data_IF_151495038932
#
_entry.id   IF_151495038932
#
_cell.length_a   1.000
_cell.length_b   1.000
_cell.length_c   1.000
_cell.angle_alpha   90.00
_cell.angle_beta   90.00
_cell.angle_gamma   90.00
#
_symmetry.space_group_name_H-M   'P 1'
#
loop_
_entity.id
_entity.type
_entity.pdbx_description
1 polymer ?
#
# COMPACT_ATOMS: atom_id res chain seq x y z
N UNK A 1 -7.30 -1.27 -28.78
CA UNK A 1 -8.90 -2.04 -27.28
C UNK A 1 -8.55 -2.34 -26.72
N UNK A 2 -8.78 -1.17 -25.08
CA UNK A 2 -8.46 -2.07 -23.93
C UNK A 2 -9.37 -3.20 -23.31
N UNK A 3 -9.08 -3.96 -22.32
CA UNK A 3 -9.77 -5.24 -22.29
C UNK A 3 -11.27 -5.20 -21.35
N UNK A 4 -11.00 -4.27 -20.38
CA UNK A 4 -11.96 -3.77 -20.21
C UNK A 4 -13.39 -3.16 -20.88
N UNK A 5 -13.02 -2.08 -21.93
CA UNK A 5 -13.74 -2.00 -23.16
C UNK A 5 -14.81 -3.14 -23.36
N UNK A 6 -14.35 -4.27 -23.41
CA UNK A 6 -15.02 -5.53 -23.83
C UNK A 6 -15.92 -6.15 -22.52
N UNK A 7 -17.21 -5.38 -21.80
CA UNK A 7 -17.40 -5.83 -20.58
C UNK A 7 -17.57 -7.55 -20.11
N UNK A 8 -18.09 -8.34 -21.69
CA UNK A 8 -18.10 -9.90 -21.44
C UNK A 8 -16.81 -10.12 -21.51
N UNK A 9 -16.36 -10.00 -22.34
CA UNK A 9 -14.37 -10.66 -22.46
C UNK A 9 -13.46 -10.31 -20.66
N UNK A 10 -13.75 -8.39 -20.61
CA UNK A 10 -13.65 -8.78 -19.13
C UNK A 10 -13.51 -9.50 -18.25
N UNK A 11 -15.15 -9.83 -18.00
CA UNK A 11 -15.80 -10.91 -17.05
C UNK A 11 -15.24 -12.61 -17.03
N UNK A 12 -15.03 -12.84 -18.68
CA UNK A 12 -14.62 -14.25 -18.34
C UNK A 12 -13.40 -14.15 -18.34
N UNK A 13 -12.43 -13.11 -18.72
CA UNK A 13 -11.25 -13.23 -18.05
C UNK A 13 -10.89 -13.69 -16.93
N UNK A 14 -11.85 -12.58 -16.10
CA UNK A 14 -11.55 -12.62 -14.22
C UNK A 14 -11.92 -13.88 -14.01
N UNK A 15 -13.27 -14.28 -14.45
CA UNK A 15 -13.90 -15.34 -13.97
C UNK A 15 -13.03 -16.86 -14.22
N UNK A 16 -12.01 -16.30 -15.44
CA UNK A 16 -11.03 -17.46 -15.55
C UNK A 16 -9.93 -18.27 -14.72
N UNK A 17 -9.05 -16.73 -14.96
CA UNK A 17 -7.88 -16.33 -13.80
C UNK A 17 -8.07 -16.89 -12.52
N UNK A 18 -9.45 -16.58 -12.23
CA UNK A 18 -9.60 -16.57 -10.38
C UNK A 18 -9.99 -17.55 -9.69
N UNK A 19 -10.05 -18.79 -10.86
CA UNK A 19 -10.28 -20.66 -10.36
C UNK A 19 -9.18 -20.93 -9.74
N UNK A 20 -9.62 -22.08 -8.91
CA UNK A 20 -8.70 -22.68 -8.63
C UNK A 20 -7.34 -23.10 -8.77
N UNK A 21 -6.09 -23.30 -8.13
CA UNK A 21 -4.93 -23.66 -8.78
C UNK A 21 -4.52 -24.60 -9.71
N UNK A 22 -5.54 -25.73 -8.67
CA UNK A 22 -6.02 -27.25 -9.44
C UNK A 22 -6.62 -26.85 -10.73
N UNK A 23 -7.07 -25.84 -10.69
CA UNK A 23 -8.21 -26.08 -12.23
C UNK A 23 -7.43 -24.88 -13.39
N UNK A 24 -6.54 -25.03 -13.03
CA UNK A 24 -5.68 -23.68 -14.12
C UNK A 24 -5.78 -22.62 -14.19
N UNK A 25 -6.49 -21.94 -12.97
CA UNK A 25 -6.90 -20.36 -12.69
C UNK A 25 -5.22 -20.00 -11.61
N UNK A 26 -5.28 -18.74 -10.45
CA UNK A 26 -4.51 -18.07 -9.66
C UNK A 26 -5.08 -18.91 -8.38
N UNK A 27 -5.94 -18.56 -8.01
CA UNK A 27 -7.10 -19.16 -6.93
C UNK A 27 -7.15 -17.91 -5.98
N UNK A 28 -7.18 -16.58 -6.94
CA UNK A 28 -6.82 -15.17 -6.57
C UNK A 28 -8.65 -15.28 -6.36
N UNK A 29 -9.17 -14.06 -5.26
CA UNK A 29 -10.76 -13.59 -5.26
C UNK A 29 -10.77 -12.88 -6.90
N UNK A 30 -12.05 -13.43 -7.27
CA UNK A 30 -12.31 -12.07 -8.95
C UNK A 30 -12.33 -10.79 -8.39
N UNK A 31 -12.79 -10.60 -7.06
CA UNK A 31 -12.40 -8.84 -6.66
C UNK A 31 -11.82 -8.17 -6.51
N UNK A 32 -10.65 -9.28 -6.16
CA UNK A 32 -9.06 -8.65 -6.37
C UNK A 32 -8.72 -8.75 -7.55
N UNK A 33 -8.86 -9.86 -8.69
CA UNK A 33 -8.06 -9.61 -9.93
C UNK A 33 -8.60 -8.42 -10.36
N UNK A 34 -10.08 -7.88 -9.91
CA UNK A 34 -10.59 -6.82 -11.18
C UNK A 34 -10.03 -5.69 -10.51
N UNK A 35 -9.85 -5.35 -9.46
CA UNK A 35 -9.31 -4.13 -8.84
C UNK A 35 -7.79 -4.04 -8.74
N UNK A 36 -7.04 -4.89 -9.00
CA UNK A 36 -5.73 -5.15 -9.30
C UNK A 36 -5.88 -4.32 -10.69
N UNK A 37 -6.14 -5.13 -11.55
CA UNK A 37 -6.52 -4.77 -12.77
C UNK A 37 -6.30 -3.15 -13.00
N UNK A 38 -7.45 -2.28 -12.65
CA UNK A 38 -8.07 -0.90 -12.12
C UNK A 38 -6.77 -0.49 -11.56
N UNK A 39 -6.37 -1.16 -10.25
CA UNK A 39 -5.06 -0.07 -9.43
C UNK A 39 -3.69 -0.43 -10.86
N UNK A 40 -3.74 -1.56 -11.41
CA UNK A 40 -2.45 -1.46 -12.35
C UNK A 40 -2.66 -0.55 -13.64
N UNK A 41 -3.59 -0.46 -14.76
CA UNK A 41 -4.14 1.21 -15.03
C UNK A 41 -3.97 2.13 -14.39
N UNK A 42 -4.09 2.56 -13.37
CA UNK A 42 -3.92 4.10 -12.45
C UNK A 42 -2.59 4.06 -12.78
N UNK A 43 -1.92 3.27 -12.25
CA UNK A 43 -0.29 3.76 -12.26
C UNK A 43 0.35 3.19 -13.33
N UNK A 44 -0.26 2.66 -14.61
CA UNK A 44 0.31 2.69 -15.59
C UNK A 44 0.31 4.39 -16.10
N UNK A 45 -0.66 4.11 -16.11
CA UNK A 45 -1.12 5.72 -16.82
C UNK A 45 -0.35 7.42 -15.76
N UNK A 46 -0.21 7.34 -14.44
CA UNK A 46 0.88 7.76 -13.75
C UNK A 46 2.57 7.65 -14.23
N UNK A 47 2.90 6.74 -14.47
CA UNK A 47 4.25 6.42 -14.90
C UNK A 47 4.47 7.06 -16.29
N UNK A 48 3.36 7.72 -17.19
CA UNK A 48 3.94 8.18 -18.58
C UNK A 48 4.05 9.14 -18.34
N UNK A 49 5.35 9.80 -19.06
CA UNK A 49 5.91 11.23 -19.13
C UNK A 49 6.43 11.67 -17.84
N UNK A 50 6.31 13.37 -18.10
CA UNK A 50 7.19 13.97 -16.68
C UNK A 50 6.32 13.54 -15.32
N UNK A 51 4.98 13.66 -15.33
CA UNK A 51 4.82 12.85 -13.95
C UNK A 51 5.10 11.76 -13.36
N UNK A 52 5.30 10.60 -14.10
CA UNK A 52 5.96 9.62 -13.98
C UNK A 52 7.51 9.49 -13.24
N UNK A 53 8.27 10.66 -13.74
CA UNK A 53 9.66 11.16 -12.81
C UNK A 53 9.56 11.92 -12.14
N UNK A 54 8.22 12.65 -11.70
CA UNK A 54 7.76 13.44 -10.03
C UNK A 54 7.10 12.64 -9.48
N UNK A 55 6.85 11.39 -9.58
CA UNK A 55 5.94 10.78 -8.63
C UNK A 55 6.34 9.46 -8.08
N UNK A 56 6.47 8.94 -6.66
CA UNK A 56 6.66 7.25 -6.33
C UNK A 56 5.96 7.18 -5.71
N UNK A 57 5.34 5.68 -6.41
CA UNK A 57 4.31 4.63 -5.45
C UNK A 57 4.73 4.12 -4.19
N UNK A 58 4.04 4.00 -3.42
CA UNK A 58 4.48 3.52 -2.03
C UNK A 58 3.50 2.81 -1.32
N UNK A 59 4.04 2.91 -0.14
CA UNK A 59 2.92 1.93 0.67
C UNK A 59 2.23 0.56 0.75
N UNK A 60 1.58 -0.16 1.35
CA UNK A 60 1.04 -1.60 1.38
C UNK A 60 0.84 -2.09 -0.23
N UNK A 61 0.76 -1.82 -0.98
CA UNK A 61 0.34 -1.84 -2.24
C UNK A 61 1.80 -2.11 -3.07
N UNK A 62 2.62 -1.21 -2.82
CA UNK A 62 3.94 -1.29 -3.29
C UNK A 62 4.75 -2.27 -3.11
N UNK A 63 4.50 -2.82 -1.92
CA UNK A 63 5.17 -3.94 -1.22
C UNK A 63 4.66 -5.62 -2.17
N UNK A 64 3.38 -5.18 -1.94
CA UNK A 64 2.85 -6.32 -2.48
C UNK A 64 3.23 -6.68 -4.31
N UNK A 65 2.92 -5.99 -4.77
CA UNK A 65 3.02 -5.25 -6.05
C UNK A 65 4.28 -5.16 -7.20
N UNK A 66 5.24 -4.20 -6.68
CA UNK A 66 6.36 -3.86 -6.96
C UNK A 66 7.44 -4.95 -6.54
N UNK A 67 7.59 -5.36 -5.44
CA UNK A 67 8.29 -6.27 -4.44
C UNK A 67 8.40 -7.48 -4.28
N UNK A 68 6.99 -8.04 -4.61
CA UNK A 68 6.76 -9.40 -4.33
C UNK A 68 6.04 -9.82 -2.67
N UNK A 69 6.54 -8.58 -1.94
CA UNK A 69 6.61 -9.06 -0.50
C UNK A 69 5.11 -8.82 0.57
N UNK A 70 4.72 -10.06 0.83
CA UNK A 70 3.76 -10.40 1.32
C UNK A 70 2.44 -11.26 0.55
N UNK A 71 1.91 -11.41 0.63
CA UNK A 71 0.64 -12.06 0.43
C UNK A 71 -1.01 -11.62 0.57
N UNK A 72 -1.07 -10.23 0.86
CA UNK A 72 -1.99 -9.62 1.29
C UNK A 72 -2.51 -8.64 0.09
N UNK A 73 -4.06 -8.13 -0.21
CA UNK A 73 -4.40 -7.64 -1.27
C UNK A 73 -4.65 -6.09 -0.39
N UNK A 74 -4.11 -4.96 -0.93
CA UNK A 74 -4.28 -3.91 -0.34
C UNK A 74 -4.62 -3.15 -1.70
N UNK A 75 -5.44 -2.22 -1.25
CA UNK A 75 -6.67 -1.23 -2.51
C UNK A 75 -6.75 0.13 -2.51
N UNK A 76 -5.13 0.63 -1.48
CA UNK A 76 -5.07 1.66 -1.80
C UNK A 76 -3.88 2.18 -2.40
N UNK A 77 -3.78 2.96 -3.57
CA UNK A 77 -3.06 3.55 -4.00
C UNK A 77 -2.32 4.91 -3.65
N UNK A 78 -0.86 4.50 -2.88
CA UNK A 78 0.11 5.46 -2.28
C UNK A 78 0.84 6.12 -3.16
N UNK A 79 0.95 6.97 -3.18
CA UNK A 79 1.44 8.20 -4.23
C UNK A 79 2.32 9.50 -3.29
N UNK A 80 3.28 9.17 -3.59
CA UNK A 80 4.14 10.98 -2.85
C UNK A 80 4.89 11.50 -4.20
N UNK A 81 4.85 13.05 -4.35
CA UNK A 81 5.32 13.58 -5.30
C UNK A 81 6.89 14.57 -4.60
N UNK A 82 7.66 13.34 -6.25
CA UNK A 82 9.46 13.70 -5.63
C UNK A 82 9.42 15.22 -5.68
N UNK A 83 10.75 15.77 -5.37
CA UNK A 83 11.28 16.88 -5.08
C UNK A 83 10.03 17.95 -4.63
N UNK A 84 8.98 17.67 -4.14
CA UNK A 84 8.35 18.59 -3.57
C UNK A 84 8.43 20.20 -2.92
N UNK A 85 9.60 20.14 -1.99
CA UNK A 85 10.43 21.32 -1.77
C UNK A 85 10.94 22.30 -2.59
N UNK A 86 10.81 21.90 -3.64
CA UNK A 86 11.44 22.55 -4.73
C UNK A 86 10.20 23.53 -5.74
N UNK A 87 9.19 23.40 -5.37
CA UNK A 87 7.74 23.64 -6.33
C UNK A 87 7.63 24.51 -5.46
N UNK A 88 6.73 26.14 -5.88
CA UNK A 88 5.96 26.55 -5.60
C UNK A 88 4.71 26.13 -4.97
N UNK A 89 3.86 26.70 -4.28
CA UNK A 89 2.84 25.92 -3.46
C UNK A 89 1.43 25.79 -4.48
N UNK A 90 1.64 26.42 -5.63
CA UNK A 90 0.52 26.37 -6.79
C UNK A 90 1.18 25.48 -7.92
N UNK A 91 2.57 25.63 -8.01
CA UNK A 91 2.94 24.36 -8.85
C UNK A 91 2.68 23.07 -8.11
N UNK A 92 2.56 22.73 -6.61
CA UNK A 92 2.69 21.14 -6.22
C UNK A 92 1.28 21.14 -5.88
N UNK A 93 0.57 21.82 -5.85
CA UNK A 93 -1.36 21.81 -5.88
C UNK A 93 -1.19 21.17 -7.75
N UNK A 94 -0.88 21.99 -8.50
CA UNK A 94 -1.21 21.90 -9.91
C UNK A 94 -0.56 19.92 -10.25
N UNK A 95 0.32 19.72 -9.71
CA UNK A 95 1.04 18.81 -10.44
C UNK A 95 0.20 17.67 -8.98
N UNK A 96 -0.26 17.61 -7.91
CA UNK A 96 -0.78 17.16 -7.08
C UNK A 96 -2.58 16.47 -8.20
N UNK A 97 -2.88 17.91 -8.46
CA UNK A 97 -4.45 17.98 -9.44
C UNK A 97 -4.15 16.91 -10.67
N UNK A 98 -3.21 17.45 -11.51
CA UNK A 98 -2.20 16.63 -12.86
C UNK A 98 -2.66 14.74 -12.70
N UNK A 99 -1.68 14.73 -11.70
CA UNK A 99 -1.61 13.27 -11.26
C UNK A 99 -2.72 12.74 -10.94
N UNK A 100 -3.65 12.98 -9.75
CA UNK A 100 -4.86 12.49 -9.67
C UNK A 100 -5.78 12.38 -10.98
N UNK A 101 -5.85 13.08 -11.71
CA UNK A 101 -6.25 13.78 -13.23
C UNK A 101 -6.10 12.55 -14.07
N UNK A 102 -4.58 11.87 -14.17
CA UNK A 102 -3.73 11.61 -15.04
C UNK A 102 -4.61 9.81 -15.11
N UNK A 103 -3.88 9.72 -13.50
CA UNK A 103 -4.30 8.23 -12.70
C UNK A 103 -5.67 8.15 -12.54
N UNK A 104 -6.55 8.51 -13.55
CA UNK A 104 -8.34 8.56 -12.66
C UNK A 104 -8.73 8.52 -14.42
N UNK A 105 -8.26 8.75 -14.97
CA UNK A 105 -8.73 8.94 -16.63
C UNK A 105 -9.88 7.71 -16.96
N UNK A 106 -10.94 8.39 -17.18
CA UNK A 106 -12.49 7.32 -17.46
C UNK A 106 -13.15 6.97 -16.60
N UNK A 107 -12.36 7.32 -15.15
CA UNK A 107 -13.05 6.90 -13.92
C UNK A 107 -14.02 8.01 -13.20
N UNK A 108 -15.14 7.41 -12.38
CA UNK A 108 -15.81 8.77 -11.87
C UNK A 108 -15.60 8.78 -10.38
N UNK A 109 -15.12 10.16 -9.99
CA UNK A 109 -14.89 10.21 -8.52
C UNK A 109 -15.81 10.61 -7.91
N UNK A 110 -15.87 9.86 -6.48
CA UNK A 110 -16.91 9.49 -5.46
C UNK A 110 -16.52 10.45 -4.52
N UNK A 111 -17.83 11.53 -4.14
CA UNK A 111 -17.36 12.23 -2.36
C UNK A 111 -17.84 11.68 -1.73
N UNK A 112 -16.95 11.26 -0.88
CA UNK A 112 -17.41 10.55 0.75
C UNK A 112 -17.08 11.22 1.84
N UNK A 113 -17.97 11.59 2.28
CA UNK A 113 -17.72 12.81 3.58
C UNK A 113 -16.93 12.56 4.46
N UNK A 114 -16.03 12.92 5.24
CA UNK A 114 -15.15 12.27 5.80
C UNK A 114 -13.97 11.83 5.66
N UNK A 115 -14.53 10.97 4.59
CA UNK A 115 -13.00 10.70 3.97
C UNK A 115 -12.78 10.96 2.59
N UNK A 116 -13.10 11.63 2.19
CA UNK A 116 -12.34 12.42 0.51
C UNK A 116 -11.68 13.99 1.61
N UNK A 117 -10.12 14.22 1.14
CA UNK A 117 -10.02 15.09 1.36
C UNK A 117 -8.93 16.08 0.14
N UNK A 118 -8.65 17.29 -0.19
CA UNK A 118 -8.02 18.01 -1.25
C UNK A 118 -7.65 18.95 -0.45
N UNK A 119 -6.24 19.11 -0.52
CA UNK A 119 -5.92 20.54 -0.17
C UNK A 119 -4.14 20.44 -1.04
N UNK A 120 -3.28 21.44 -0.69
CA UNK A 120 -2.06 21.69 -2.09
C UNK A 120 -1.49 20.96 -1.63
N UNK A 121 -1.21 19.86 -0.56
CA UNK A 121 0.03 19.37 -0.18
C UNK A 121 -0.67 17.50 -0.06
N UNK A 122 -1.76 17.20 -0.38
CA UNK A 122 -2.49 15.99 -0.21
C UNK A 122 -3.93 16.13 -0.97
N UNK A 123 -4.35 14.86 -1.53
CA UNK A 123 -5.41 14.31 -2.50
C UNK A 123 -5.39 12.45 -1.69
N UNK A 124 -6.60 13.19 -1.60
CA UNK A 124 -7.51 11.62 -0.97
C UNK A 124 -8.57 11.51 -1.85
N UNK A 125 -9.06 10.70 -2.48
CA UNK A 125 -10.93 10.77 -3.13
C UNK A 125 -10.55 8.63 -3.94
N UNK A 126 -12.04 8.51 -3.72
CA UNK A 126 -12.27 7.78 -4.41
C UNK A 126 -13.14 7.75 -5.48
N UNK A 127 -12.57 6.47 -6.55
CA UNK A 127 -12.99 6.89 -7.64
C UNK A 127 -13.82 5.19 -8.23
N UNK A 128 -14.88 5.32 -8.89
CA UNK A 128 -15.65 4.14 -9.30
C UNK A 128 -15.25 3.80 -10.45
N UNK A 129 -15.10 2.38 -11.08
CA UNK A 129 -14.68 1.81 -12.33
C UNK A 129 -15.72 0.95 -12.61
N UNK A 130 -16.19 1.22 -14.29
CA UNK A 130 -17.15 -0.06 -14.72
C UNK A 130 -17.18 -1.61 -14.16
N UNK A 131 -17.71 -2.48 -13.05
CA UNK A 131 -17.56 -3.31 -12.40
C UNK A 131 -18.04 -4.47 -13.26
N UNK A 132 -16.88 -5.36 -13.86
CA UNK A 132 -17.66 -6.44 -14.47
C UNK A 132 -18.25 -7.87 -13.70
N UNK A 133 -17.73 -7.80 -12.10
CA UNK A 133 -17.95 -8.81 -11.54
C UNK A 133 -19.05 -8.22 -10.08
N UNK A 134 -20.38 -8.91 -10.53
CA UNK A 134 -21.11 -8.39 -9.52
C UNK A 134 -21.28 -9.63 -8.45
N UNK A 135 -20.61 -9.00 -7.15
CA UNK A 135 -20.62 -9.48 -6.02
C UNK A 135 -20.67 -8.41 -4.41
N UNK A 136 -21.22 -9.21 -3.29
CA UNK A 136 -20.65 -8.71 -1.90
C UNK A 136 -19.69 -8.72 -1.43
N UNK A 137 -18.51 -8.37 -1.51
CA UNK A 137 -17.30 -8.98 -0.38
C UNK A 137 -17.91 -9.08 0.95
N UNK A 138 -17.32 -11.03 0.74
CA UNK A 138 -17.04 -11.00 2.69
C UNK A 138 -15.71 -10.57 3.13
N UNK A 139 -14.93 -9.43 2.82
CA UNK A 139 -13.85 -8.56 3.22
C UNK A 139 -14.51 -7.25 3.23
N UNK A 140 -13.40 -6.31 3.92
CA UNK A 140 -13.19 -4.54 4.48
C UNK A 140 -13.13 -4.37 2.82
N UNK A 141 -13.09 -4.93 1.92
CA UNK A 141 -12.82 -4.25 0.63
C UNK A 141 -13.88 -4.22 -0.01
N UNK A 142 -14.74 -2.48 -0.91
CA UNK A 142 -15.60 -2.09 -1.21
C UNK A 142 -15.40 -2.47 -3.04
N UNK A 143 -15.74 -3.46 -3.55
CA UNK A 143 -16.03 -3.38 -4.73
C UNK A 143 -16.49 -1.90 -5.81
N UNK A 144 -16.08 -2.21 -6.84
CA UNK A 144 -16.10 -0.97 -7.68
C UNK A 144 -15.50 -0.04 -7.39
N UNK A 145 -14.73 0.17 -6.49
CA UNK A 145 -14.20 1.29 -6.52
C UNK A 145 -12.63 1.56 -5.76
N UNK A 146 -11.88 2.19 -6.21
CA UNK A 146 -10.08 2.34 -6.06
C UNK A 146 -9.82 3.42 -5.00
N UNK A 147 -9.66 3.77 -4.23
CA UNK A 147 -9.12 4.80 -3.32
C UNK A 147 -7.30 5.28 -4.01
N UNK A 148 -7.03 6.54 -3.92
CA UNK A 148 -6.18 7.43 -5.05
C UNK A 148 -5.54 8.31 -3.47
N UNK A 149 -4.47 8.03 -3.22
CA UNK A 149 -4.16 9.04 -1.98
C UNK A 149 -2.47 9.59 -2.58
N UNK A 150 -2.73 10.94 -2.91
CA UNK A 150 -0.94 11.47 -2.91
C UNK A 150 -0.98 12.69 -2.39
N UNK A 151 0.34 12.74 -1.70
CA UNK A 151 0.89 13.69 -0.80
C UNK A 151 2.45 14.07 -1.24
N UNK A 152 2.33 15.12 -0.37
CA UNK A 152 4.02 15.56 -0.13
C UNK A 152 4.46 16.04 0.98
N UNK A 153 4.23 15.14 1.82
CA UNK A 153 4.53 15.12 3.49
C UNK A 153 6.07 14.90 3.58
N UNK A 154 6.74 13.92 3.05
CA UNK A 154 7.64 13.24 3.53
C UNK A 154 8.32 13.24 2.29
N UNK A 155 10.25 13.19 2.24
CA UNK A 155 10.42 12.87 0.95
C UNK A 155 10.77 11.25 0.49
N UNK A 156 10.30 11.18 -0.71
CA UNK A 156 10.11 9.65 -1.00
C UNK A 156 11.40 9.28 -1.53
N UNK A 157 12.34 9.06 -0.84
CA UNK A 157 13.71 8.73 -1.23
C UNK A 157 14.37 8.20 0.00
N UNK A 158 14.84 6.78 0.05
CA UNK A 158 15.11 6.28 -1.73
C UNK A 158 14.24 5.31 -2.39
N UNK A 159 14.09 5.55 -4.00
CA UNK A 159 13.20 5.19 -4.17
C UNK A 159 14.35 4.42 -5.81
N UNK A 160 13.25 3.44 -6.50
CA UNK A 160 13.86 2.30 -7.40
C UNK A 160 12.62 2.31 -8.60
N UNK A 161 13.60 2.40 -9.57
CA UNK A 161 12.56 1.96 -11.10
C UNK A 161 12.25 0.66 -11.06
N UNK A 162 10.93 -0.03 -10.36
CA UNK A 162 10.71 -1.53 -10.68
C UNK A 162 9.73 -1.89 -11.52
N UNK A 163 9.01 -3.09 -12.42
CA UNK A 163 8.33 -2.98 -13.05
C UNK A 163 7.05 -3.98 -12.45
N UNK A 164 5.80 -3.35 -12.77
CA UNK A 164 4.77 -4.13 -12.49
C UNK A 164 3.97 -4.66 -14.06
N UNK A 165 3.20 -5.05 -13.49
CA UNK A 165 2.03 -6.05 -13.95
C UNK A 165 0.93 -6.33 -13.28
N UNK A 166 -0.23 -6.38 -14.00
CA UNK A 166 -2.14 -6.88 -13.28
C UNK A 166 -1.78 -8.56 -13.16
N UNK A 167 -2.27 -9.17 -12.15
CA UNK A 167 -2.16 -10.45 -11.96
C UNK A 167 -2.81 -11.42 -13.47
N UNK A 168 -4.03 -10.92 -14.25
CA UNK A 168 -4.67 -10.49 -15.82
C UNK A 168 -2.82 -11.09 -16.19
N UNK A 169 -2.31 -9.89 -16.49
CA UNK A 169 -0.95 -10.05 -17.14
C UNK A 169 0.16 -11.10 -17.04
N UNK A 170 0.38 -11.33 -15.65
CA UNK A 170 1.17 -12.47 -14.90
C UNK A 170 0.36 -13.66 -15.83
N UNK A 171 -0.94 -13.73 -15.16
CA UNK A 171 -1.31 -15.32 -15.96
C UNK A 171 -1.25 -15.32 -17.26
N UNK A 172 -1.30 -14.52 -18.26
CA UNK A 172 -1.23 -14.45 -19.41
C UNK A 172 -0.11 -14.99 -19.89
N UNK A 173 0.88 -14.41 -18.94
CA UNK A 173 2.23 -14.59 -19.54
C UNK A 173 2.66 -15.88 -19.17
N UNK A 174 2.14 -16.37 -17.92
CA UNK A 174 2.51 -17.81 -17.17
C UNK A 174 2.10 -18.71 -18.89
N UNK A 175 1.13 -18.67 -18.81
CA UNK A 175 0.57 -19.27 -19.64
C UNK A 175 0.43 -19.43 -21.47
N UNK A 176 1.51 -18.09 -21.66
CA UNK A 176 2.52 -18.54 -23.10
C UNK A 176 1.22 -17.32 -24.33
N UNK A 177 0.45 -16.52 -23.64
CA UNK A 177 -0.95 -15.81 -24.11
C UNK A 177 -0.08 -14.48 -24.64
N UNK A 178 1.28 -14.30 -25.25
CA UNK A 178 1.55 -12.68 -25.41
C UNK A 178 0.70 -12.26 -26.11
N UNK A 179 0.32 -12.91 -27.06
CA UNK A 179 -0.44 -11.59 -28.46
C UNK A 179 -1.62 -11.28 -27.65
N UNK A 180 -2.31 -11.59 -26.91
CA UNK A 180 -3.60 -11.26 -26.00
C UNK A 180 -2.90 -9.75 -25.10
N UNK A 181 -2.08 -10.02 -24.19
CA UNK A 181 -1.07 -8.99 -23.75
C UNK A 181 -0.76 -7.67 -24.63
N UNK A 182 -0.90 -8.05 -25.77
CA UNK A 182 0.16 -7.07 -27.12
C UNK A 182 -1.36 -6.46 -27.38
N UNK A 183 -2.22 -7.19 -27.22
CA UNK A 183 -3.58 -6.41 -27.92
C UNK A 183 -4.56 -5.54 -27.27
N UNK A 184 -4.25 -5.86 -26.21
CA UNK A 184 -5.40 -5.34 -25.12
C UNK A 184 -4.38 -3.94 -24.28
N UNK A 185 -3.26 -3.61 -24.81
CA UNK A 185 -2.03 -3.16 -23.97
C UNK A 185 -1.56 -3.35 -22.31
N UNK A 186 -1.72 -4.37 -22.16
CA UNK A 186 -1.38 -5.17 -20.83
C UNK A 186 -0.13 -5.15 -20.38
N UNK A 187 1.15 -5.42 -21.28
CA UNK A 187 2.38 -4.88 -20.70
C UNK A 187 2.85 -4.87 -19.74
N UNK A 188 4.02 -5.29 -19.20
CA UNK A 188 4.37 -4.99 -18.00
C UNK A 188 4.97 -3.15 -17.97
N UNK A 189 5.51 -2.56 -17.09
CA UNK A 189 5.32 -1.13 -17.32
C UNK A 189 6.31 -0.88 -16.25
N UNK A 190 7.20 0.17 -16.33
CA UNK A 190 8.24 0.69 -14.96
C UNK A 190 7.23 2.09 -14.30
N UNK A 191 7.26 1.91 -13.45
CA UNK A 191 7.04 2.43 -11.95
C UNK A 191 8.52 2.93 -11.67
N UNK A 192 8.52 4.08 -10.76
CA UNK A 192 9.36 4.62 -9.75
C UNK A 192 8.27 4.18 -8.12
N UNK A 193 9.45 3.82 -7.69
CA UNK A 193 8.71 3.16 -6.24
C UNK A 193 9.47 3.21 -4.99
N UNK A 194 8.83 3.60 -4.01
CA UNK A 194 9.25 3.97 -2.94
C UNK A 194 10.28 2.81 -2.23
N UNK A 195 11.50 2.43 -1.87
CA UNK A 195 12.67 1.52 -1.36
C UNK A 195 12.15 0.95 0.01
N UNK A 196 12.12 -0.79 -0.10
CA UNK A 196 11.46 -1.35 0.46
C UNK A 196 11.43 -1.36 2.49
N UNK A 197 12.91 -0.58 2.29
CA UNK A 197 13.34 -0.61 3.68
C UNK A 197 13.13 0.79 4.11
N UNK A 198 12.55 2.26 3.39
CA UNK A 198 12.17 3.19 3.62
C UNK A 198 10.84 3.10 3.98
N UNK A 199 9.90 1.93 3.25
CA UNK A 199 8.83 1.50 4.02
C UNK A 199 8.97 0.97 5.36
N UNK A 200 9.67 0.01 5.58
CA UNK A 200 9.66 -0.42 6.84
C UNK A 200 10.14 0.92 7.61
N UNK A 201 10.52 1.47 8.09
CA UNK A 201 10.86 2.50 8.63
C UNK A 201 9.86 3.55 8.59
N UNK A 202 8.76 4.10 7.74
CA UNK A 202 7.93 4.57 7.74
C UNK A 202 6.68 3.82 8.60
N UNK A 203 6.59 2.36 8.32
CA UNK A 203 5.19 2.10 8.92
C UNK A 203 5.83 1.79 10.34
N UNK A 204 7.06 1.38 10.79
CA UNK A 204 7.61 1.80 12.16
C UNK A 204 7.33 2.73 13.03
N UNK A 205 7.95 4.24 12.35
CA UNK A 205 7.28 6.08 12.99
C UNK A 205 6.18 5.78 12.82
N UNK A 206 4.71 5.21 11.72
CA UNK A 206 3.39 5.24 11.86
C UNK A 206 3.05 4.29 13.20
N UNK A 207 3.52 3.33 13.58
CA UNK A 207 3.23 2.03 15.33
C UNK A 207 3.39 3.06 16.03
N UNK A 208 4.66 3.58 16.22
CA UNK A 208 5.49 4.49 17.49
C UNK A 208 4.58 5.59 17.49
N UNK A 209 4.02 6.53 16.77
CA UNK A 209 3.25 7.81 17.02
C UNK A 209 1.54 7.20 17.03
N UNK A 210 1.46 6.00 16.78
CA UNK A 210 0.03 5.37 16.93
C UNK A 210 -0.15 4.80 18.62
N UNK A 211 1.24 4.55 18.97
CA UNK A 211 1.01 3.96 19.95
C UNK A 211 0.87 5.25 21.21
N UNK A 212 1.53 5.74 20.88
CA UNK A 212 2.12 6.94 21.81
C UNK A 212 0.56 8.16 22.21
N UNK A 213 -0.26 7.75 21.42
CA UNK A 213 -1.49 8.30 21.34
C UNK A 213 -2.37 7.99 22.78
N UNK A 214 -3.33 9.21 23.10
CA UNK A 214 -4.52 8.54 23.84
C UNK A 214 -4.89 7.65 23.98
N UNK A 215 -5.58 7.00 22.26
CA UNK A 215 -6.46 6.16 22.08
C UNK A 215 -5.64 5.35 21.53
N UNK A 216 -4.59 4.59 22.07
CA UNK A 216 -3.56 4.07 21.32
C UNK A 216 -3.79 3.09 20.70
N UNK A 217 -4.25 2.23 21.31
CA UNK A 217 -5.41 0.81 21.38
C UNK A 217 -6.15 1.02 19.86
N UNK A 218 -7.16 2.29 19.70
CA UNK A 218 -7.57 2.12 18.55
C UNK A 218 -6.83 2.27 17.65
N UNK A 219 -5.94 3.29 17.90
CA UNK A 219 -4.92 3.66 16.43
C UNK A 219 -4.01 2.58 16.08
N UNK A 220 -3.75 2.05 17.05
CA UNK A 220 -2.90 0.73 16.44
C UNK A 220 -3.52 -0.47 15.76
N UNK A 221 -4.75 -0.75 16.15
CA UNK A 221 -6.08 -1.51 15.55
C UNK A 221 -5.93 -0.98 14.41
N UNK A 222 -6.35 0.34 14.12
CA UNK A 222 -6.46 0.79 12.55
C UNK A 222 -5.63 0.77 11.92
N UNK A 223 -3.99 -0.12 12.15
CA UNK A 223 -2.61 0.06 11.54
C UNK A 223 -2.42 -1.86 11.85
N UNK A 224 -3.41 -2.70 11.91
CA UNK A 224 -3.16 -3.96 12.07
C UNK A 224 -2.17 -4.68 10.68
N UNK A 225 -2.83 -4.28 9.67
CA UNK A 225 -1.71 -4.57 8.59
C UNK A 225 -0.27 -3.85 8.56
N UNK A 226 -0.02 -3.32 9.69
CA UNK A 226 1.48 -2.71 9.45
C UNK A 226 1.93 -3.92 9.88
N UNK A 227 2.10 -4.78 10.73
CA UNK A 227 2.20 -5.74 11.92
C UNK A 227 2.41 -6.82 10.70
N UNK A 228 1.94 -7.27 10.27
CA UNK A 228 1.86 -8.36 8.79
C UNK A 228 2.74 -7.71 8.02
N UNK A 229 2.73 -6.65 7.49
CA UNK A 229 3.66 -6.01 6.27
C UNK A 229 4.95 -6.28 7.08
N UNK A 230 5.41 -5.64 8.12
CA UNK A 230 6.73 -5.68 8.66
C UNK A 230 6.97 -6.79 9.26
N UNK A 231 5.89 -7.86 9.59
CA UNK A 231 6.57 -9.58 9.64
C UNK A 231 7.27 -10.19 7.60
N UNK A 232 6.79 -9.66 6.93
CA UNK A 232 7.06 -9.58 5.49
C UNK A 232 8.36 -8.95 5.47
N UNK A 233 8.38 -8.03 5.89
CA UNK A 233 9.79 -7.46 5.61
C UNK A 233 11.00 -7.58 6.67
N UNK A 234 10.65 -7.85 7.64
CA UNK A 234 11.98 -9.04 8.34
C UNK A 234 12.52 -9.63 8.22
N UNK A 235 11.69 -10.79 6.84
CA UNK A 235 12.20 -12.08 6.36
C UNK A 235 12.76 -11.69 4.94
N UNK A 236 12.60 -10.56 4.77
CA UNK A 236 13.31 -9.83 3.37
C UNK A 236 14.65 -9.79 3.93
N UNK A 237 15.78 -10.64 3.11
CA UNK A 237 17.15 -10.51 3.59
C UNK A 237 17.80 -9.38 3.42
N UNK A 238 17.58 -8.13 2.46
CA UNK A 238 17.97 -6.62 2.42
C UNK A 238 17.87 -6.09 3.82
N UNK A 239 16.30 -6.30 3.73
CA UNK A 239 15.58 -5.21 4.57
C UNK A 239 16.01 -5.43 6.24
N UNK A 240 16.36 -7.08 6.40
CA UNK A 240 16.35 -7.56 7.81
C UNK A 240 17.96 -6.81 8.02
N UNK A 241 18.82 -7.02 7.02
CA UNK A 241 20.23 -6.57 7.43
C UNK A 241 20.03 -4.81 7.54
N UNK A 242 18.74 -4.24 6.63
CA UNK A 242 18.91 -2.44 6.75
C UNK A 242 18.68 -2.70 8.92
N UNK A 243 17.55 -3.11 8.96
CA UNK A 243 16.82 -3.35 10.30
C UNK A 243 18.29 -3.33 11.62
N UNK A 244 18.78 -4.46 11.25
CA UNK A 244 20.34 -4.10 12.09
C UNK A 244 21.11 -2.65 12.53
N UNK A 245 20.91 -2.36 10.95
CA UNK A 245 22.30 -1.29 10.87
C UNK A 245 21.68 0.05 11.78
N UNK A 246 23.00 0.53 11.87
CA UNK A 246 23.07 1.79 12.35
C UNK A 246 22.26 3.03 11.53
N UNK A 247 21.98 2.80 10.11
CA UNK A 247 21.63 3.69 9.59
C UNK A 247 19.99 3.64 9.73
N UNK A 248 19.40 2.38 9.87
CA UNK A 248 18.20 1.98 10.44
C UNK A 248 18.03 3.38 11.79
N UNK A 249 18.56 3.44 12.20
CA UNK A 249 18.33 4.12 13.50
C UNK A 249 18.90 5.20 13.42
N UNK A 250 19.28 5.80 12.75
CA UNK A 250 19.34 7.36 11.86
C UNK A 250 18.29 7.83 11.25
N UNK A 251 17.80 6.86 10.46
CA UNK A 251 17.04 6.73 9.63
C UNK A 251 15.49 6.90 10.19
N UNK A 252 15.13 6.13 11.33
CA UNK A 252 14.06 5.90 12.02
C UNK A 252 14.10 7.20 12.89
N UNK A 253 14.85 7.68 13.53
CA UNK A 253 14.89 8.86 14.51
C UNK A 253 14.77 10.25 13.74
N UNK A 254 15.29 10.20 12.68
CA UNK A 254 15.18 11.52 11.46
C UNK A 254 13.72 11.67 10.97
N UNK A 255 13.20 10.13 10.74
CA UNK A 255 11.60 10.21 9.90
C UNK A 255 10.51 10.31 11.24
N UNK A 256 11.02 9.92 12.67
CA UNK A 256 10.07 10.25 13.78
C UNK A 256 10.72 11.65 13.99
N UNK A 257 11.27 12.24 14.27
CA UNK A 257 11.44 13.91 14.63
C UNK A 257 10.53 14.56 13.13
N UNK A 258 10.80 14.36 12.48
CA UNK A 258 10.08 14.85 11.42
C UNK A 258 8.95 14.89 11.08
N UNK A 259 8.15 13.73 11.44
CA UNK A 259 6.68 13.32 12.13
C UNK A 259 5.90 14.10 13.72
N UNK A 260 6.94 14.32 14.25
CA UNK A 260 6.01 15.51 15.11
C UNK A 260 6.38 16.37 14.96
N UNK A 261 7.15 17.36 13.93
CA UNK A 261 7.04 18.53 13.25
C UNK A 261 5.72 18.49 12.47
N UNK A 262 5.32 17.45 11.49
CA UNK A 262 4.39 17.46 10.24
C UNK A 262 3.33 17.22 10.90
N UNK A 263 3.12 16.68 12.11
CA UNK A 263 2.12 16.18 12.23
C UNK A 263 1.21 16.42 13.98
N UNK A 264 0.07 17.17 14.10
CA UNK A 264 -0.51 17.04 14.97
C UNK A 264 -1.10 16.03 16.03
N UNK A 265 -1.51 14.89 14.86
CA UNK A 265 -2.52 14.11 15.48
C UNK A 265 -1.80 12.19 15.53
N UNK A 266 -1.92 11.67 15.83
CA UNK A 266 -2.96 11.71 16.81
C UNK A 266 -2.99 12.04 18.56
N UNK A 267 -3.82 12.59 18.84
CA UNK A 267 -4.03 13.20 19.89
C UNK A 267 -2.97 12.36 21.06
N UNK A 268 -2.11 13.35 21.78
CA UNK A 268 -1.28 13.28 23.53
C UNK A 268 0.15 12.45 22.33
N UNK A 269 0.49 11.84 21.46
CA UNK A 269 1.51 11.90 20.97
C UNK A 269 2.54 12.58 21.25
N UNK A 270 2.53 13.71 20.98
CA UNK A 270 3.64 14.55 20.92
C UNK A 270 3.78 15.16 22.40
N UNK A 271 3.41 14.50 23.41
CA UNK A 271 3.61 15.13 24.91
C UNK A 271 4.38 13.86 25.36
N UNK A 272 4.34 13.40 24.48
CA UNK A 272 5.19 11.68 25.18
C UNK A 272 6.23 11.44 24.39
N UNK A 273 7.30 10.76 25.21
CA UNK A 273 8.38 10.48 24.64
C UNK A 273 8.62 9.13 24.43
N UNK A 274 9.44 8.72 23.52
CA UNK A 274 9.39 7.46 22.38
C UNK A 274 9.68 6.23 23.59
N UNK A 275 10.36 6.41 24.60
CA UNK A 275 10.49 5.47 25.37
C UNK A 275 9.18 5.05 26.49
N UNK A 276 8.35 5.88 26.56
CA UNK A 276 6.57 5.68 26.90
C UNK A 276 6.11 4.91 26.07
N UNK A 277 6.70 4.58 24.68
CA UNK A 277 6.08 3.43 23.98
C UNK A 277 5.23 2.44 24.66
N UNK A 278 4.00 2.03 24.74
CA UNK A 278 3.40 0.82 24.92
C UNK A 278 4.10 -0.52 23.81
N UNK A 279 4.71 -0.09 22.92
CA UNK A 279 4.90 -1.24 21.87
C UNK A 279 6.34 -1.52 22.65
N UNK A 280 7.57 -0.71 22.73
CA UNK A 280 8.74 -0.84 23.58
C UNK A 280 8.43 -1.16 25.13
N UNK A 281 7.34 -1.19 26.01
CA UNK A 281 7.49 -0.92 27.25
C UNK A 281 6.39 -2.28 28.25
N UNK A 282 5.38 -2.26 27.06
CA UNK A 282 4.66 -3.65 27.16
C UNK A 282 4.12 -4.55 25.81
N UNK A 283 4.68 -4.68 25.14
CA UNK A 283 4.48 -5.46 24.24
C UNK A 283 3.18 -6.38 24.49
N UNK A 284 3.64 -7.56 24.76
CA UNK A 284 2.92 -8.57 25.23
C UNK A 284 1.54 -7.98 25.09
N UNK A 285 1.16 -7.11 26.13
CA UNK A 285 -0.09 -6.59 26.72
C UNK A 285 -0.61 -6.27 25.42
N UNK A 286 0.08 -5.64 24.72
CA UNK A 286 -0.11 -4.58 23.53
C UNK A 286 -1.00 -5.61 22.22
N UNK A 287 -0.09 -6.77 22.26
CA UNK A 287 -0.30 -7.92 21.19
C UNK A 287 -1.78 -8.62 21.27
N UNK A 288 -1.41 -8.90 22.68
CA UNK A 288 -3.16 -9.64 23.08
C UNK A 288 -4.08 -8.79 23.00
N UNK A 289 -4.12 -7.57 23.06
CA UNK A 289 -5.57 -6.78 22.63
C UNK A 289 -5.44 -6.89 21.20
N UNK A 290 -4.45 -7.00 20.37
CA UNK A 290 -4.82 -6.82 18.70
C UNK A 290 -4.35 -8.03 17.84
N UNK A 291 -4.18 -8.93 18.71
CA UNK A 291 -3.96 -10.63 17.71
C UNK A 291 -6.20 -10.98 17.46
N UNK A 292 -6.87 -10.65 18.17
CA UNK A 292 -8.08 -11.15 17.77
C UNK A 292 -8.64 -10.16 16.23
N UNK A 293 -7.75 -8.88 16.40
CA UNK A 293 -8.32 -7.82 15.13
C UNK A 293 -7.89 -8.47 14.25
N UNK A 294 -5.94 -8.66 14.15
CA UNK A 294 -5.12 -9.60 13.11
C UNK A 294 -6.16 -10.62 12.54
N UNK A 295 -6.79 -12.17 13.66
CA UNK A 295 -7.01 -12.88 12.64
C UNK A 295 -8.39 -12.65 12.21
N UNK A 296 -9.15 -11.47 12.40
CA UNK A 296 -10.45 -11.29 12.39
C UNK A 296 -9.99 -10.88 10.78
N UNK A 297 -9.44 -9.96 10.39
CA UNK A 297 -9.45 -8.82 9.21
C UNK A 297 -8.18 -9.55 8.15
N UNK A 298 -7.51 -9.99 8.55
CA UNK A 298 -6.44 -10.39 7.52
C UNK A 298 -6.23 -11.58 6.61
N UNK A 299 -7.34 -12.60 7.26
CA UNK A 299 -7.54 -13.82 6.18
C UNK A 299 -8.48 -13.30 5.51
N UNK A 300 -9.33 -12.54 5.18
CA UNK A 300 -10.15 -11.95 4.13
C UNK A 300 -9.67 -10.73 3.18
N UNK A 301 -8.41 -10.63 3.50
CA UNK A 301 -7.43 -9.95 2.63
C UNK A 301 -6.22 -10.81 1.97
N UNK A 302 -5.48 -11.95 2.21
CA UNK A 302 -4.94 -12.59 2.13
C UNK A 302 -5.14 -13.48 0.63
N UNK A 303 -3.76 -14.31 0.07
CA UNK A 303 -3.90 -14.91 -1.21
C UNK A 303 -3.67 -16.20 -0.68
N UNK A 304 -2.91 -16.54 0.07
CA UNK A 304 -2.48 -17.29 1.01
C UNK A 304 -2.92 -17.61 2.55
N UNK A 305 -2.22 -18.26 3.11
CA UNK A 305 -2.09 -18.66 4.31
C UNK A 305 -1.58 -17.41 5.28
N UNK A 306 -2.56 -16.78 6.23
CA UNK A 306 -1.35 -16.09 6.45
C UNK A 306 -0.31 -16.13 8.20
N UNK A 307 0.51 -15.84 8.50
CA UNK A 307 1.48 -16.06 9.63
C UNK A 307 0.49 -16.26 10.90
N UNK A 308 0.77 -17.24 11.73
CA UNK A 308 0.54 -17.36 12.88
C UNK A 308 0.23 -15.94 14.06
N UNK A 309 -0.51 -16.09 14.63
CA UNK A 309 -0.22 -14.37 15.38
C UNK A 309 1.02 -15.35 16.34
N UNK A 310 1.58 -15.81 16.83
CA UNK A 310 2.67 -16.07 17.35
C UNK A 310 4.15 -15.81 16.65
N UNK A 311 3.98 -16.04 15.11
CA UNK A 311 4.89 -15.50 13.92
C UNK A 311 4.87 -14.34 14.30
N UNK A 312 3.76 -13.12 13.82
CA UNK A 312 3.75 -11.98 13.70
C UNK A 312 4.08 -11.10 15.25
N UNK A 313 4.05 -11.83 16.00
CA UNK A 313 4.17 -10.98 17.73
C UNK A 313 5.82 -11.23 18.20
N UNK A 314 6.35 -12.28 17.10
CA UNK A 314 8.05 -12.83 17.51
C UNK A 314 8.73 -11.30 16.57
N UNK A 315 8.27 -11.57 15.08
CA UNK A 315 8.40 -10.84 14.29
C UNK A 315 8.39 -9.26 14.80
N UNK A 316 6.88 -9.16 15.85
CA UNK A 316 7.33 -7.41 16.10
C UNK A 316 8.70 -6.88 16.79
N UNK A 317 8.50 -8.17 18.09
CA UNK A 317 9.45 -8.50 19.17
C UNK A 317 10.92 -8.19 18.40
N UNK A 318 11.05 -8.37 17.77
CA UNK A 318 12.50 -8.74 17.15
C UNK A 318 12.72 -7.16 16.69
N UNK A 319 11.54 -6.97 15.87
CA UNK A 319 12.00 -5.35 15.04
C UNK A 319 12.23 -4.49 15.94
N UNK A 320 11.14 -4.41 17.09
CA UNK A 320 11.39 -3.41 18.00
C UNK A 320 12.63 -3.39 18.87
N UNK A 321 13.32 -4.42 19.02
CA UNK A 321 14.73 -4.64 20.01
C UNK A 321 15.72 -3.58 18.59
N UNK A 322 15.53 -3.85 17.29
CA UNK A 322 16.35 -2.91 16.52
C UNK A 322 16.53 -1.47 16.56
N UNK A 323 15.03 -1.16 17.60
CA UNK A 323 15.10 0.39 17.37
C UNK A 323 16.16 0.86 18.76
N UNK A 324 16.78 0.10 19.20
CA UNK A 324 17.28 0.42 20.25
C UNK A 324 17.91 1.24 20.84
N UNK A 325 17.01 1.05 22.64
CA UNK A 325 17.28 2.19 23.48
C UNK A 325 18.71 1.51 24.71
#
# INVERSE_FOLDING_TARGET
>A
MRLHEDAQLFKEAITFVSRPVAEGGLGISPLFIEKDYWICRSLRLMAKGDIGNRTVFKGGTSLSKAYGIGNRFSEDVDVAIADAWTLSGNQLKSLIRQTAHRMTEGLEEMVIPGKTSKGSHYHKAYYRYPQAMNGQSATSISPGQILIEINSFANPYPCERLMMESFLTTFLRQSGNQDIIADYHMQPFAVMVLDKRRTATEKLVSLMRCSLADDSMTQLSAKIRHFYDLHYLLHDEETNGYLKSDAFRADFQELFEHDRQQFDRPNGWLERSLDQSPLLTAWADVWKNLEAIYLRELPGLAYHEIPSSEEISDSMQTTLGYIGW
#
